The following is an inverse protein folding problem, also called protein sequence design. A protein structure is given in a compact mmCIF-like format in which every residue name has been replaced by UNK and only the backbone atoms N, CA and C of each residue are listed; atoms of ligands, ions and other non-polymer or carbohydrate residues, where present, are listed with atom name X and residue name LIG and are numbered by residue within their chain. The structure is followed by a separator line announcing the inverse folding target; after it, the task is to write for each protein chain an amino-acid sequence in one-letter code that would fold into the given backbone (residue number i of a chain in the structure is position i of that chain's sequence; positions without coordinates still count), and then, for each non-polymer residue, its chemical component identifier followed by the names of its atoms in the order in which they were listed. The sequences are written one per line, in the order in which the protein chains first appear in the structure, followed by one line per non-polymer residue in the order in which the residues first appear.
data_IF_293853494215
#
_entry.id   IF_293853494215
#
_cell.length_a   1.000
_cell.length_b   1.000
_cell.length_c   1.000
_cell.angle_alpha   90.00
_cell.angle_beta   90.00
_cell.angle_gamma   90.00
#
_symmetry.space_group_name_H-M   'P 1'
#
loop_
_entity.id
_entity.type
_entity.pdbx_description
1 polymer ?
#
# COMPACT_ATOMS: atom_id res chain seq x y z
N UNK A 1 -22.41 -24.46 -20.32
CA UNK A 1 -21.42 -24.30 -20.26
C UNK A 1 -20.89 -23.08 -19.59
N UNK A 2 -20.30 -23.42 -18.19
CA UNK A 2 -20.38 -22.20 -17.22
C UNK A 2 -19.26 -21.43 -16.75
N UNK A 3 -18.61 -21.06 -17.96
CA UNK A 3 -17.06 -20.19 -18.06
C UNK A 3 -16.96 -19.01 -18.29
N UNK A 4 -18.28 -18.51 -18.78
CA UNK A 4 -18.46 -17.24 -19.30
C UNK A 4 -18.67 -16.49 -17.79
N UNK A 5 -20.22 -16.66 -16.94
CA UNK A 5 -19.81 -16.18 -15.24
C UNK A 5 -18.22 -15.64 -14.85
N UNK A 6 -17.70 -17.01 -14.80
CA UNK A 6 -16.79 -16.70 -14.15
C UNK A 6 -15.47 -16.02 -14.69
N UNK A 7 -15.29 -16.21 -15.75
CA UNK A 7 -14.52 -15.17 -17.06
C UNK A 7 -14.99 -13.62 -16.55
N UNK A 8 -16.30 -13.42 -16.65
CA UNK A 8 -16.71 -12.05 -16.87
C UNK A 8 -16.38 -11.19 -15.19
N UNK A 9 -16.66 -12.45 -13.83
CA UNK A 9 -16.76 -11.73 -12.49
C UNK A 9 -14.87 -11.75 -12.44
N UNK A 10 -14.23 -12.30 -13.17
CA UNK A 10 -12.54 -12.28 -12.86
C UNK A 10 -12.08 -10.82 -13.99
N UNK A 11 -12.23 -10.50 -14.75
CA UNK A 11 -12.75 -9.62 -15.34
C UNK A 11 -12.57 -8.46 -15.00
N UNK A 12 -13.88 -8.00 -14.36
CA UNK A 12 -14.49 -7.40 -13.23
C UNK A 12 -13.44 -6.42 -12.50
N UNK A 13 -12.89 -7.79 -11.62
CA UNK A 13 -11.83 -7.80 -10.26
C UNK A 13 -10.29 -7.38 -11.10
N UNK A 14 -10.31 -7.83 -12.19
CA UNK A 14 -9.43 -7.11 -12.70
C UNK A 14 -9.13 -5.67 -13.04
N UNK A 15 -10.12 -5.24 -13.52
CA UNK A 15 -10.62 -3.65 -14.75
C UNK A 15 -10.69 -3.12 -12.75
N UNK A 16 -11.72 -3.19 -11.79
CA UNK A 16 -12.49 -2.49 -11.16
C UNK A 16 -11.28 -2.32 -9.92
N UNK A 17 -10.37 -3.14 -9.52
CA UNK A 17 -10.06 -3.39 -8.22
C UNK A 17 -8.57 -3.73 -8.42
N UNK A 18 -7.99 -4.57 -9.51
CA UNK A 18 -6.67 -4.45 -9.19
C UNK A 18 -5.93 -3.71 -9.81
N UNK A 19 -6.01 -3.51 -11.25
CA UNK A 19 -5.48 -2.87 -12.13
C UNK A 19 -5.49 -1.11 -11.67
N UNK A 20 -6.84 -0.74 -11.09
CA UNK A 20 -6.54 0.57 -10.45
C UNK A 20 -5.30 1.04 -9.33
N UNK A 21 -4.98 -0.30 -8.34
CA UNK A 21 -4.16 -0.35 -7.65
C UNK A 21 -3.27 -0.48 -8.20
N UNK A 22 -2.73 -1.43 -8.87
CA UNK A 22 -1.06 -1.37 -10.45
C UNK A 22 -1.01 0.22 -10.38
N UNK A 23 -2.21 0.82 -11.06
CA UNK A 23 -1.56 2.26 -11.66
C UNK A 23 -1.11 3.07 -10.43
N UNK A 24 -1.90 2.75 -9.42
CA UNK A 24 -1.57 3.58 -7.80
C UNK A 24 -0.15 3.47 -7.13
N UNK A 25 0.08 2.18 -7.27
CA UNK A 25 1.72 2.03 -7.18
C UNK A 25 2.46 2.41 -7.84
N UNK A 26 2.46 2.27 -9.09
CA UNK A 26 3.54 2.81 -10.47
C UNK A 26 3.03 4.60 -10.33
N UNK A 27 2.13 4.77 -10.18
CA UNK A 27 2.13 6.38 -10.43
C UNK A 27 2.87 6.88 -8.66
N UNK A 28 2.82 5.94 -7.32
CA UNK A 28 3.15 6.14 -6.06
C UNK A 28 2.34 7.70 -6.08
N UNK A 29 0.77 7.05 -6.14
CA UNK A 29 -0.05 8.85 -6.09
C UNK A 29 -0.22 8.12 -4.23
N UNK A 30 -0.81 9.74 -3.70
CA UNK A 30 -0.47 9.72 -1.67
C UNK A 30 -1.66 8.45 -1.74
N UNK A 31 -2.64 8.55 -2.46
CA UNK A 31 -4.20 7.35 -2.07
C UNK A 31 -3.54 6.14 -1.53
N UNK A 32 -2.60 5.66 -2.20
CA UNK A 32 -1.95 4.51 -1.73
C UNK A 32 -1.36 4.55 -0.72
N UNK A 33 -0.85 5.10 0.27
CA UNK A 33 -0.77 5.24 1.83
C UNK A 33 -2.24 4.63 2.55
N UNK A 34 -3.30 5.33 2.19
CA UNK A 34 -4.51 5.01 2.75
C UNK A 34 -5.18 3.51 2.11
N UNK A 35 -5.23 3.17 1.34
CA UNK A 35 -5.25 1.86 0.56
C UNK A 35 -4.31 0.67 1.23
N UNK A 36 -3.00 0.88 1.78
CA UNK A 36 -2.23 0.14 1.90
C UNK A 36 -2.50 -0.52 4.00
N UNK A 37 -2.79 1.03 4.11
CA UNK A 37 -3.59 0.94 5.50
C UNK A 37 -4.50 0.51 5.75
N UNK A 38 -5.59 0.38 4.91
CA UNK A 38 -6.58 -0.43 4.90
C UNK A 38 -6.27 -1.42 4.55
N UNK A 39 -5.68 -2.08 3.53
CA UNK A 39 -5.45 -3.29 2.98
C UNK A 39 -4.07 -4.00 2.78
N UNK A 40 -3.40 -4.11 4.65
CA UNK A 40 -2.14 -4.26 3.65
C UNK A 40 -1.87 -5.66 3.42
N UNK A 41 -2.50 -6.50 3.28
CA UNK A 41 -2.38 -7.77 2.83
C UNK A 41 -2.23 -8.02 1.65
N UNK A 42 -2.83 -7.13 0.42
CA UNK A 42 -2.73 -6.68 -0.82
C UNK A 42 -1.45 -6.61 -0.93
N UNK A 43 -0.15 -6.21 -0.34
CA UNK A 43 0.81 -5.49 -0.53
C UNK A 43 2.15 -6.43 0.14
N UNK A 44 2.91 -6.88 -0.70
CA UNK A 44 4.15 -7.95 -0.52
C UNK A 44 4.82 -7.13 0.63
N UNK A 45 5.10 -5.91 0.67
CA UNK A 45 5.67 -4.89 1.02
C UNK A 45 5.19 -3.43 1.92
N UNK A 46 4.09 -3.89 2.73
CA UNK A 46 3.62 -2.59 2.96
C UNK A 46 3.76 -1.49 3.75
N UNK A 47 4.95 -1.65 4.86
CA UNK A 47 5.91 -0.66 5.17
C UNK A 47 6.36 -0.08 3.86
N UNK A 48 7.24 -0.61 2.92
CA UNK A 48 7.99 0.15 2.03
C UNK A 48 7.46 0.57 1.24
N UNK A 49 5.90 0.47 0.60
CA UNK A 49 5.12 1.09 0.03
C UNK A 49 4.36 2.04 0.42
N UNK A 50 3.86 2.40 1.22
CA UNK A 50 3.47 4.04 2.22
C UNK A 50 4.97 4.76 2.61
N UNK A 51 6.11 4.15 2.70
CA UNK A 51 7.42 5.25 3.00
C UNK A 51 7.52 5.57 1.06
N UNK A 52 7.39 4.75 0.45
CA UNK A 52 7.56 5.21 -0.92
C UNK A 52 6.98 6.32 -1.53
N UNK A 53 5.23 5.86 -1.35
CA UNK A 53 4.20 7.10 -1.59
C UNK A 53 4.22 8.05 -1.01
N UNK A 54 4.59 8.07 0.16
CA UNK A 54 5.09 9.23 1.29
C UNK A 54 5.98 10.32 0.49
N UNK A 55 7.49 9.39 0.89
CA UNK A 55 8.51 10.17 -0.41
C UNK A 55 8.11 10.95 -1.39
N UNK A 56 7.74 10.09 -2.28
CA UNK A 56 7.57 10.59 -3.65
C UNK A 56 6.54 11.56 -3.84
N UNK A 57 5.37 11.81 -2.76
CA UNK A 57 5.02 13.31 -2.65
C UNK A 57 4.85 14.59 -1.96
N UNK A 58 6.51 13.66 -0.96
CA UNK A 58 6.81 15.16 -0.19
C UNK A 58 5.98 15.19 1.05
N UNK A 59 5.36 14.13 1.45
CA UNK A 59 4.76 14.13 2.54
C UNK A 59 5.75 13.41 3.87
N UNK A 60 5.57 14.52 5.16
CA UNK A 60 6.20 14.57 6.13
C UNK A 60 6.03 13.20 6.94
N UNK A 61 6.94 13.05 8.22
CA UNK A 61 6.45 12.33 9.01
C UNK A 61 5.37 12.38 9.96
N UNK A 62 5.32 13.79 10.24
CA UNK A 62 4.48 14.52 11.20
C UNK A 62 2.56 14.67 10.30
N UNK A 63 2.91 13.68 9.43
CA UNK A 63 1.14 13.78 8.78
C UNK A 63 0.78 12.50 8.48
N UNK A 64 2.05 11.24 9.11
CA UNK A 64 2.09 9.82 9.12
C UNK A 64 1.23 9.56 9.90
N UNK A 65 0.50 8.66 10.13
CA UNK A 65 -0.01 7.96 11.28
C UNK A 65 1.22 6.60 11.49
N UNK A 66 2.15 7.17 12.25
CA UNK A 66 3.77 6.64 12.54
C UNK A 66 3.39 5.24 13.79
N UNK A 67 2.43 5.46 14.38
CA UNK A 67 2.13 4.07 15.54
C UNK A 67 1.38 3.06 14.96
N UNK A 68 0.59 3.51 13.84
CA UNK A 68 -0.20 2.55 13.23
C UNK A 68 0.86 1.64 11.91
N UNK A 69 1.43 2.35 11.49
CA UNK A 69 2.46 2.12 10.42
C UNK A 69 3.81 1.38 11.48
N UNK A 70 4.02 1.70 12.50
CA UNK A 70 5.06 0.70 12.91
C UNK A 70 4.46 -0.55 13.82
N UNK A 71 2.98 -0.62 13.86
CA UNK A 71 1.81 -1.28 14.04
C UNK A 71 2.13 -3.09 13.29
N UNK A 72 1.85 -4.00 14.04
CA UNK A 72 1.86 -5.17 13.38
C UNK A 72 0.97 -5.95 12.37
N UNK A 73 0.28 -4.99 11.73
CA UNK A 73 -0.30 -5.39 10.92
C UNK A 73 0.64 -4.62 9.00
N UNK A 74 1.83 -3.90 9.39
CA UNK A 74 2.15 -2.91 8.55
C UNK A 74 3.74 -3.84 8.52
N UNK A 75 4.49 -3.22 9.67
CA UNK A 75 5.17 -3.46 10.38
C UNK A 75 5.87 -4.85 10.98
N UNK A 76 6.62 -5.83 10.07
CA UNK A 76 6.87 -6.78 10.65
C UNK A 76 8.08 -6.91 12.00
N UNK A 77 9.02 -5.94 11.46
CA UNK A 77 9.95 -5.54 12.73
C UNK A 77 9.98 -4.04 12.35
N UNK A 78 9.07 -3.73 13.50
CA UNK A 78 9.34 -2.47 14.31
C UNK A 78 10.20 -1.63 14.88
N UNK A 79 11.72 -2.13 15.46
CA UNK A 79 12.90 -1.72 15.63
C UNK A 79 13.55 -1.12 14.32
N UNK A 80 13.58 -2.19 13.70
CA UNK A 80 13.88 -2.03 11.93
C UNK A 80 13.17 -0.95 10.95
N UNK A 81 11.71 -1.14 10.79
CA UNK A 81 10.98 0.09 10.61
C UNK A 81 11.12 1.00 10.82
N UNK A 82 11.19 1.52 12.07
CA UNK A 82 11.68 2.37 12.83
C UNK A 82 12.84 3.32 12.72
N UNK A 83 13.99 2.73 12.62
CA UNK A 83 15.09 3.29 12.02
C UNK A 83 14.81 3.70 10.71
N UNK A 84 14.32 3.19 9.69
CA UNK A 84 13.94 3.21 8.31
C UNK A 84 13.44 4.81 8.49
N UNK A 85 12.28 5.10 9.06
CA UNK A 85 11.67 6.40 9.06
C UNK A 85 12.18 7.08 9.14
N UNK A 86 13.64 7.09 10.89
CA UNK A 86 14.34 8.08 11.15
C UNK A 86 15.08 8.77 10.42
N UNK A 87 15.84 8.17 9.23
CA UNK A 87 17.42 8.11 8.91
C UNK A 87 16.19 8.37 6.96
N UNK A 88 15.29 8.80 6.62
CA UNK A 88 14.54 8.78 5.43
C UNK A 88 13.87 9.76 5.14
N UNK A 89 13.23 10.55 6.28
CA UNK A 89 12.29 11.81 6.40
C UNK A 89 12.74 12.19 7.83
#
# INVERSE_FOLDING_TARGET
MEVEPTCRWICEKVANIYLPRVIDVVGGKPGLIRDVMENPGYYSYPFLTIVFAAKKNGIGLGELDVDFILGKKISVNKSFDGDVLKRNF
#
